data_IF_730386102061
#
_entry.id   IF_730386102061
#
_cell.length_a   1.000
_cell.length_b   1.000
_cell.length_c   1.000
_cell.angle_alpha   90.00
_cell.angle_beta   90.00
_cell.angle_gamma   90.00
#
_symmetry.space_group_name_H-M   'P 1'
#
loop_
_entity.id
_entity.type
_entity.pdbx_description
1 polymer ?
#
# COMPACT_ATOMS: atom_id res chain seq x y z
N UNK A 1 33.16 3.29 9.80
CA UNK A 1 34.46 3.60 10.49
C UNK A 1 34.96 2.41 11.44
N UNK A 2 35.61 1.61 11.61
CA UNK A 2 35.85 1.16 12.94
C UNK A 2 37.56 1.88 12.99
N UNK A 3 37.67 2.13 14.34
CA UNK A 3 39.28 2.43 14.62
C UNK A 3 39.83 2.63 15.75
N UNK A 4 41.05 2.19 15.78
CA UNK A 4 41.72 1.54 16.72
C UNK A 4 42.55 2.34 17.82
N UNK A 5 41.70 3.98 17.53
CA UNK A 5 41.76 5.04 18.33
C UNK A 5 41.28 5.10 19.65
N UNK A 6 41.79 5.23 20.25
CA UNK A 6 41.50 5.87 22.29
C UNK A 6 39.91 7.07 22.23
N UNK A 7 39.47 6.51 22.87
CA UNK A 7 38.63 7.85 22.88
C UNK A 7 38.66 8.78 22.96
N UNK A 8 39.66 9.24 23.42
CA UNK A 8 40.53 10.67 23.89
C UNK A 8 40.84 11.54 22.11
N UNK A 9 41.56 10.64 21.98
CA UNK A 9 41.98 10.92 20.33
C UNK A 9 41.10 10.91 19.46
N UNK A 10 39.85 10.45 19.71
CA UNK A 10 38.34 10.31 18.90
C UNK A 10 37.86 11.37 18.81
N UNK A 11 37.85 11.98 20.22
CA UNK A 11 37.57 13.19 20.67
C UNK A 11 38.08 14.50 20.30
N UNK A 12 39.22 14.60 20.13
CA UNK A 12 40.18 15.13 19.69
C UNK A 12 40.17 15.76 18.73
N UNK A 13 40.04 14.97 17.77
CA UNK A 13 39.87 15.01 16.20
C UNK A 13 38.60 15.58 15.80
N UNK A 14 37.71 14.82 16.20
CA UNK A 14 36.27 15.68 16.51
C UNK A 14 35.82 16.83 16.69
N UNK A 15 36.87 17.53 17.83
CA UNK A 15 36.73 19.06 17.77
C UNK A 15 37.76 19.86 17.31
N UNK A 16 38.38 19.25 16.94
CA UNK A 16 39.27 19.84 15.57
C UNK A 16 38.30 19.76 14.29
N UNK A 17 37.92 19.08 13.65
CA UNK A 17 36.63 19.08 12.93
C UNK A 17 35.57 20.51 13.57
N UNK A 18 35.16 19.90 14.36
CA UNK A 18 34.07 21.27 14.76
C UNK A 18 34.34 22.60 14.15
N UNK A 19 36.02 22.95 14.25
CA UNK A 19 36.44 24.17 14.15
C UNK A 19 36.60 24.83 12.83
N UNK A 20 36.32 23.63 11.82
CA UNK A 20 36.73 24.21 10.34
C UNK A 20 35.33 24.66 10.40
N UNK A 21 34.36 24.46 10.63
CA UNK A 21 33.02 25.41 9.81
C UNK A 21 32.05 25.63 10.87
N UNK A 22 32.60 26.94 11.39
CA UNK A 22 31.16 27.82 12.30
C UNK A 22 29.93 27.59 12.21
N UNK A 23 29.56 27.11 10.91
CA UNK A 23 27.70 26.14 11.02
C UNK A 23 27.17 25.24 11.46
N UNK A 24 28.21 24.18 11.41
CA UNK A 24 28.31 23.04 11.54
C UNK A 24 28.52 22.56 12.93
N UNK A 25 27.56 22.37 14.02
CA UNK A 25 28.05 21.79 15.41
C UNK A 25 27.46 20.37 15.55
N UNK A 26 28.42 19.42 16.09
CA UNK A 26 28.86 18.11 15.98
C UNK A 26 28.34 17.38 17.36
N UNK A 27 27.62 16.86 17.98
CA UNK A 27 26.67 16.52 18.95
C UNK A 27 27.68 15.13 18.91
N UNK A 28 28.59 14.88 20.45
CA UNK A 28 28.88 13.28 20.54
C UNK A 28 28.15 13.00 21.52
N UNK A 29 27.73 11.95 21.23
CA UNK A 29 27.44 11.10 22.62
C UNK A 29 27.89 9.85 22.56
N UNK A 30 28.67 9.01 24.09
CA UNK A 30 29.18 7.70 23.74
C UNK A 30 28.07 7.38 24.45
N UNK A 31 27.13 6.59 24.85
CA UNK A 31 25.99 5.56 24.95
C UNK A 31 25.91 4.27 24.49
N UNK A 32 25.55 3.21 25.12
CA UNK A 32 25.01 1.81 24.81
C UNK A 32 24.43 1.89 23.55
N UNK A 33 23.07 2.43 23.78
CA UNK A 33 22.26 2.82 22.58
C UNK A 33 21.98 4.91 22.29
N UNK A 34 21.93 4.37 20.98
CA UNK A 34 21.75 5.46 19.84
C UNK A 34 20.68 5.39 19.22
N UNK A 35 20.14 6.85 18.91
CA UNK A 35 18.56 7.09 18.57
C UNK A 35 19.14 7.65 17.39
N UNK A 36 18.61 7.57 16.16
CA UNK A 36 19.08 8.23 14.87
C UNK A 36 17.95 7.76 13.58
N UNK A 37 17.39 8.97 13.63
CA UNK A 37 15.93 9.82 12.46
C UNK A 37 14.75 8.14 12.92
N UNK A 38 14.35 7.47 12.49
CA UNK A 38 13.32 6.27 12.75
C UNK A 38 14.00 5.26 13.64
N UNK A 39 15.59 4.96 13.72
CA UNK A 39 15.70 4.29 14.28
C UNK A 39 16.78 3.96 15.56
N UNK A 40 16.60 3.19 16.20
CA UNK A 40 17.17 2.88 17.53
C UNK A 40 18.20 1.87 17.59
N UNK A 41 19.64 2.04 17.45
CA UNK A 41 20.73 1.45 17.67
C UNK A 41 21.12 0.78 19.17
N UNK A 42 21.68 0.08 19.38
CA UNK A 42 22.19 -0.65 20.05
C UNK A 42 23.03 -1.55 20.12
N UNK A 43 24.35 -1.03 20.94
CA UNK A 43 25.47 -2.30 20.55
C UNK A 43 25.70 -3.47 21.80
N UNK A 44 25.42 -4.33 21.59
CA UNK A 44 25.50 -5.99 22.30
C UNK A 44 26.63 -6.52 21.82
N UNK A 45 27.92 -6.30 22.81
CA UNK A 45 28.91 -6.46 22.71
C UNK A 45 29.62 -6.61 21.24
N UNK A 46 29.56 -5.97 20.38
CA UNK A 46 29.84 -5.41 19.54
C UNK A 46 29.18 -6.28 18.55
N UNK A 47 27.96 -6.47 18.09
CA UNK A 47 26.49 -6.42 17.60
C UNK A 47 25.41 -5.78 17.50
N UNK A 48 25.49 -4.72 16.29
CA UNK A 48 24.24 -3.79 16.08
C UNK A 48 23.43 -4.46 15.78
N UNK A 49 22.41 -4.19 17.21
CA UNK A 49 21.03 -4.19 17.15
C UNK A 49 20.63 -3.23 17.01
N UNK A 50 19.50 -3.15 15.96
CA UNK A 50 18.88 -1.97 15.50
C UNK A 50 16.98 -2.28 15.78
N UNK A 51 16.59 -1.05 16.07
CA UNK A 51 15.31 -1.38 16.26
C UNK A 51 14.12 0.07 15.59
N UNK A 52 12.78 -0.28 15.72
CA UNK A 52 12.11 1.26 15.21
C UNK A 52 12.23 2.41 16.44
N UNK A 53 12.62 3.64 16.32
CA UNK A 53 12.97 4.39 17.34
C UNK A 53 11.28 5.17 17.17
N UNK A 54 10.55 5.15 18.43
CA UNK A 54 9.42 5.63 18.65
C UNK A 54 9.62 7.32 19.59
N UNK A 55 9.60 8.15 19.06
CA UNK A 55 9.51 9.43 19.93
C UNK A 55 8.87 9.47 21.03
N UNK A 56 9.05 10.03 22.56
CA UNK A 56 8.07 10.01 23.68
C UNK A 56 6.36 11.08 23.10
N UNK A 57 6.83 11.74 22.18
CA UNK A 57 5.55 12.99 21.95
C UNK A 57 4.94 12.23 20.31
N UNK A 58 5.07 10.91 20.20
CA UNK A 58 4.80 10.23 19.13
C UNK A 58 3.21 9.88 19.27
N UNK A 59 2.58 10.49 18.63
CA UNK A 59 1.04 10.26 18.22
C UNK A 59 0.76 9.26 17.27
N UNK A 60 0.12 7.81 17.27
CA UNK A 60 -0.08 7.12 16.37
C UNK A 60 -0.99 7.32 15.88
N UNK A 61 -0.72 8.87 14.78
CA UNK A 61 -2.18 9.43 13.98
C UNK A 61 -1.48 8.81 12.53
N UNK A 62 -2.41 8.31 11.90
CA UNK A 62 -2.13 8.01 10.73
C UNK A 62 -3.32 8.65 9.54
N UNK A 63 -3.18 8.08 8.59
CA UNK A 63 -4.65 8.57 7.42
C UNK A 63 -5.80 7.66 8.07
N UNK A 64 -6.97 8.23 8.58
CA UNK A 64 -8.11 7.78 8.77
C UNK A 64 -8.96 6.47 8.30
N UNK A 65 -9.58 5.31 8.17
CA UNK A 65 -9.98 4.88 7.20
C UNK A 65 -10.90 5.45 6.71
N UNK A 66 -11.93 6.15 7.50
CA UNK A 66 -13.16 7.12 6.90
C UNK A 66 -12.52 8.44 5.95
N UNK A 67 -11.37 7.90 6.19
CA UNK A 67 -11.03 9.46 5.04
C UNK A 67 -11.76 8.99 3.73
N UNK A 68 -11.65 10.00 2.43
CA UNK A 68 -12.18 10.12 1.28
C UNK A 68 -11.06 9.29 0.29
N UNK A 69 -10.31 8.19 0.58
CA UNK A 69 -8.84 8.13 -0.54
C UNK A 69 -9.41 6.99 -1.26
N UNK A 70 -8.57 6.27 -2.14
CA UNK A 70 -8.92 5.15 -2.81
C UNK A 70 -8.35 3.86 -1.45
N UNK A 71 -9.12 3.14 -1.82
CA UNK A 71 -8.76 1.56 -0.83
C UNK A 71 -7.36 1.44 -0.75
N UNK A 72 -6.41 1.60 -2.19
CA UNK A 72 -5.32 1.22 -2.55
C UNK A 72 -4.26 2.00 -1.31
N UNK A 73 -3.95 2.80 -0.66
CA UNK A 73 -3.69 4.24 -0.39
C UNK A 73 -3.42 3.33 0.55
N UNK A 74 -4.85 2.96 1.73
CA UNK A 74 -4.84 2.47 3.05
C UNK A 74 -4.21 1.02 2.90
N UNK A 75 -4.44 0.11 2.03
CA UNK A 75 -3.66 -1.36 2.16
C UNK A 75 -2.50 -0.84 2.02
N UNK A 76 -1.72 0.47 1.24
CA UNK A 76 -0.55 0.83 1.04
C UNK A 76 0.22 1.51 2.74
N UNK A 77 -0.54 1.90 3.24
CA UNK A 77 -0.44 2.38 4.74
C UNK A 77 0.05 1.02 5.24
N UNK A 78 -0.55 -0.31 5.65
CA UNK A 78 -0.31 -1.41 6.00
C UNK A 78 1.01 -1.78 5.52
N UNK A 79 1.09 -2.28 4.35
CA UNK A 79 2.19 -2.58 3.46
C UNK A 79 3.92 -1.79 3.93
N UNK A 80 3.16 -0.54 3.86
CA UNK A 80 4.62 0.55 4.10
C UNK A 80 5.30 0.34 5.73
N UNK A 81 4.37 0.14 6.78
CA UNK A 81 4.74 0.20 7.81
C UNK A 81 5.51 -1.59 8.38
N UNK A 82 4.76 -2.68 7.78
CA UNK A 82 5.46 -3.95 7.86
C UNK A 82 6.66 -3.46 7.05
N UNK A 83 6.90 -3.38 6.14
CA UNK A 83 8.37 -2.99 5.22
C UNK A 83 9.19 -2.46 5.98
N UNK A 84 8.92 -1.12 7.14
CA UNK A 84 9.98 -0.36 7.52
C UNK A 84 9.80 -1.30 9.17
N UNK A 85 9.10 -2.21 9.39
CA UNK A 85 9.21 -3.27 10.54
C UNK A 85 10.44 -4.04 9.83
N UNK A 86 9.95 -4.43 9.28
CA UNK A 86 11.12 -5.88 8.31
C UNK A 86 13.17 -5.43 8.22
N UNK A 87 12.56 -3.73 7.75
CA UNK A 87 14.43 -3.15 7.38
C UNK A 87 14.54 -2.55 8.65
N UNK A 88 13.89 -2.17 9.84
CA UNK A 88 14.41 -1.49 10.68
C UNK A 88 14.79 -2.69 12.07
N UNK A 89 13.90 -3.36 12.09
CA UNK A 89 14.10 -4.27 13.46
C UNK A 89 15.65 -5.66 12.71
N UNK A 90 16.10 -6.14 13.53
CA UNK A 90 17.51 -7.39 13.41
C UNK A 90 16.84 -8.27 13.79
N UNK A 91 15.85 -8.45 14.63
CA UNK A 91 15.41 -10.09 15.65
C UNK A 91 13.50 -9.77 15.13
N UNK A 92 13.61 -10.94 15.02
CA UNK A 92 11.85 -11.14 15.29
C UNK A 92 11.26 -10.85 15.86
N UNK A 93 11.41 -11.26 17.25
CA UNK A 93 10.77 -10.63 18.42
C UNK A 93 10.45 -8.93 18.74
N UNK A 94 11.43 -8.50 18.00
CA UNK A 94 11.81 -6.78 17.95
C UNK A 94 10.68 -6.26 16.89
N UNK A 95 10.73 -6.85 15.15
CA UNK A 95 9.89 -7.29 14.71
C UNK A 95 8.41 -7.35 14.58
N UNK A 96 7.88 -8.45 15.98
CA UNK A 96 6.53 -9.21 15.99
C UNK A 96 5.98 -8.04 16.85
N UNK A 97 6.70 -7.00 18.00
CA UNK A 97 6.22 -6.07 18.40
C UNK A 97 5.98 -4.67 17.43
N UNK A 98 6.96 -4.69 16.86
CA UNK A 98 6.38 -3.51 15.57
C UNK A 98 5.25 -3.89 15.29
N UNK A 99 5.23 -4.90 14.23
CA UNK A 99 4.02 -5.40 13.72
C UNK A 99 2.49 -5.64 14.60
N UNK A 100 2.41 -5.61 16.04
CA UNK A 100 1.62 -5.65 17.17
C UNK A 100 1.42 -4.23 16.95
N UNK A 101 2.02 -3.12 17.33
CA UNK A 101 1.82 -1.89 17.57
C UNK A 101 1.08 -1.10 16.32
N UNK A 102 1.79 -1.43 15.03
CA UNK A 102 1.15 -1.26 13.90
C UNK A 102 -0.26 -1.99 13.92
N UNK A 103 -0.81 -2.81 14.03
CA UNK A 103 -1.79 -3.63 14.58
C UNK A 103 -2.75 -2.68 15.06
N UNK A 104 -2.65 -2.29 16.25
CA UNK A 104 -3.06 -1.60 17.08
C UNK A 104 -3.07 0.03 16.87
N UNK A 105 -2.42 1.08 15.60
CA UNK A 105 -2.54 1.71 15.10
C UNK A 105 -3.73 1.97 14.12
N UNK A 106 -3.88 0.67 13.49
CA UNK A 106 -4.74 0.72 12.52
C UNK A 106 -6.36 0.96 12.95
N UNK A 107 -6.02 -0.17 13.80
CA UNK A 107 -7.63 -0.12 14.73
C UNK A 107 -7.59 1.25 15.24
N UNK A 108 -7.17 2.25 16.12
CA UNK A 108 -7.09 3.31 16.87
C UNK A 108 -7.85 4.38 15.41
N UNK A 109 -7.13 4.35 14.47
CA UNK A 109 -7.55 4.90 12.95
C UNK A 109 -8.55 4.16 12.31
N UNK A 110 -9.00 3.30 12.58
CA UNK A 110 -10.63 3.18 12.27
C UNK A 110 -10.89 1.99 11.38
N UNK A 111 -9.39 1.11 11.06
CA UNK A 111 -9.36 0.26 10.08
C UNK A 111 -9.85 -0.76 10.21
N UNK A 112 -11.03 -1.84 9.33
CA UNK A 112 -11.70 -2.70 9.73
C UNK A 112 -10.70 -4.15 10.19
N UNK A 113 -11.00 -4.82 11.11
CA UNK A 113 -9.96 -5.91 11.15
C UNK A 113 -9.71 -6.76 10.64
N UNK A 114 -10.90 -6.97 9.46
CA UNK A 114 -10.43 -8.03 8.16
C UNK A 114 -9.85 -7.69 7.48
N UNK A 115 -10.02 -5.80 7.32
CA UNK A 115 -9.05 -5.47 5.67
C UNK A 115 -7.75 -5.39 6.52
N UNK A 116 -7.27 -4.90 7.85
CA UNK A 116 -5.76 -5.41 8.35
C UNK A 116 -5.26 -6.26 7.99
N UNK A 117 -5.95 -7.59 8.96
CA UNK A 117 -5.66 -9.11 9.07
C UNK A 117 -5.43 -9.26 7.45
N UNK A 118 -6.32 -9.16 6.69
CA UNK A 118 -5.89 -9.15 4.51
C UNK A 118 -4.46 -8.74 4.35
N UNK A 119 -4.22 -7.52 4.46
CA UNK A 119 -3.47 -6.69 3.82
C UNK A 119 -2.14 -7.41 4.67
N UNK A 120 -2.24 -7.28 5.66
CA UNK A 120 -0.47 -7.83 6.37
C UNK A 120 -0.92 -9.06 6.11
N UNK A 121 -1.57 -10.21 5.81
CA UNK A 121 -1.29 -11.86 5.68
C UNK A 121 -0.60 -11.67 4.16
N UNK A 122 -1.27 -10.62 3.50
CA UNK A 122 -0.68 -10.77 1.85
C UNK A 122 0.56 -10.07 2.25
N UNK A 123 1.30 -9.46 3.13
CA UNK A 123 2.38 -8.85 3.02
C UNK A 123 3.76 -10.24 2.95
N UNK A 124 3.27 -11.20 3.83
CA UNK A 124 4.20 -12.46 4.33
C UNK A 124 3.93 -13.34 3.28
N UNK A 125 2.60 -13.90 2.74
CA UNK A 125 2.40 -14.44 1.06
C UNK A 125 3.28 -13.53 0.35
N UNK A 126 3.43 -12.61 0.05
CA UNK A 126 4.18 -11.64 -0.96
C UNK A 126 5.81 -12.10 -1.33
N UNK A 127 6.20 -12.02 0.41
CA UNK A 127 7.87 -12.73 0.58
C UNK A 127 8.23 -14.06 1.22
N UNK A 128 6.88 -14.84 1.00
CA UNK A 128 7.41 -16.37 0.81
C UNK A 128 7.80 -16.57 2.19
N UNK A 129 7.79 -15.63 3.58
CA UNK A 129 7.29 -15.37 4.67
C UNK A 129 6.42 -15.53 5.67
N UNK A 130 5.57 -16.64 5.60
CA UNK A 130 4.56 -17.22 6.34
C UNK A 130 4.52 -17.40 7.63
N UNK A 131 5.76 -18.26 8.31
CA UNK A 131 6.43 -18.87 9.37
C UNK A 131 6.52 -18.24 10.17
N UNK A 132 7.30 -16.80 9.80
CA UNK A 132 7.67 -15.36 10.59
C UNK A 132 6.06 -15.13 11.57
N UNK A 133 5.02 -15.11 10.63
CA UNK A 133 3.29 -14.58 11.20
C UNK A 133 3.24 -16.11 12.33
N UNK A 134 3.42 -17.26 11.81
CA UNK A 134 2.24 -18.02 12.86
C UNK A 134 3.82 -18.79 13.82
N UNK A 135 5.18 -19.18 13.80
CA UNK A 135 5.98 -19.85 14.24
C UNK A 135 6.97 -18.32 15.30
N UNK A 136 6.53 -17.67 14.69
CA UNK A 136 7.98 -16.58 14.91
C UNK A 136 9.06 -16.78 14.74
N UNK A 137 9.41 -17.70 13.36
CA UNK A 137 10.68 -18.40 12.90
C UNK A 137 11.77 -17.36 12.61
N UNK A 138 12.73 -17.56 13.08
CA UNK A 138 14.22 -16.33 12.97
C UNK A 138 15.25 -16.49 12.05
N UNK A 139 14.75 -18.24 11.17
CA UNK A 139 15.66 -18.06 10.36
C UNK A 139 14.89 -17.49 8.69
N UNK A 140 13.57 -17.82 9.04
CA UNK A 140 13.17 -17.02 7.52
C UNK A 140 12.43 -15.56 7.80
N UNK A 141 12.58 -14.85 9.13
CA UNK A 141 12.80 -13.30 8.82
C UNK A 141 14.13 -13.34 8.61
N UNK A 142 15.10 -13.93 9.13
CA UNK A 142 16.44 -13.29 8.98
C UNK A 142 16.96 -13.03 6.91
N UNK A 143 15.61 -13.94 6.41
CA UNK A 143 16.05 -14.13 4.78
C UNK A 143 15.20 -13.22 4.29
N UNK A 144 13.72 -12.47 4.97
CA UNK A 144 12.74 -11.34 4.73
C UNK A 144 13.85 -10.05 5.21
N UNK A 145 14.34 -10.05 6.06
CA UNK A 145 14.81 -9.05 6.36
C UNK A 145 15.99 -8.41 5.60
N UNK A 146 17.33 -9.64 5.30
CA UNK A 146 18.38 -9.13 4.49
C UNK A 146 17.44 -8.81 3.15
N UNK A 147 16.59 -9.58 2.44
CA UNK A 147 15.79 -9.47 1.35
C UNK A 147 15.08 -7.64 0.84
N UNK A 148 14.94 -7.11 2.25
CA UNK A 148 14.10 -6.25 1.98
C UNK A 148 15.23 -4.83 2.45
N UNK A 149 16.16 -5.31 3.38
CA UNK A 149 17.10 -4.28 3.45
C UNK A 149 18.21 -3.91 2.10
N UNK A 150 18.35 -5.17 1.37
CA UNK A 150 19.19 -4.52 0.42
C UNK A 150 18.18 -4.13 -0.60
N UNK A 151 17.32 -4.20 -0.71
CA UNK A 151 16.17 -4.05 -2.13
C UNK A 151 16.31 -2.48 -2.20
N UNK A 152 17.10 -2.30 -3.48
CA UNK A 152 17.51 -1.00 -3.83
C UNK A 152 15.90 -0.32 -4.16
N UNK A 153 16.68 1.09 -3.63
CA UNK A 153 15.73 2.07 -3.48
C UNK A 153 14.74 2.43 -4.98
N UNK A 154 13.95 3.23 -5.26
CA UNK A 154 13.80 3.59 -6.48
C UNK A 154 14.43 4.18 -7.27
N UNK A 155 14.93 5.44 -6.05
CA UNK A 155 15.75 6.72 -6.78
C UNK A 155 17.05 5.79 -6.81
N UNK A 156 17.70 4.84 -6.42
CA UNK A 156 18.93 3.63 -6.55
C UNK A 156 18.99 3.27 -7.68
N UNK A 157 17.45 2.88 -8.06
CA UNK A 157 17.11 1.89 -9.34
C UNK A 157 17.34 2.77 -10.64
N UNK A 158 16.51 3.72 -10.58
CA UNK A 158 17.04 5.21 -11.92
C UNK A 158 18.15 5.43 -11.84
N UNK A 159 19.26 5.76 -10.98
CA UNK A 159 20.52 6.27 -10.90
C UNK A 159 21.34 5.05 -11.40
N UNK A 160 21.43 3.71 -11.08
CA UNK A 160 21.60 2.44 -11.51
C UNK A 160 21.10 2.18 -13.07
N UNK A 161 20.29 2.13 -13.72
CA UNK A 161 19.37 2.20 -14.82
C UNK A 161 20.32 3.24 -15.88
N UNK A 162 20.70 4.41 -15.21
CA UNK A 162 21.55 5.90 -16.01
C UNK A 162 23.19 5.35 -15.89
N UNK A 163 23.43 4.75 -15.30
CA UNK A 163 24.68 4.39 -15.29
C UNK A 163 25.19 3.05 -15.96
N UNK A 164 24.30 1.76 -16.77
CA UNK A 164 24.77 0.88 -17.51
C UNK A 164 24.47 0.80 -18.78
N UNK A 165 24.34 2.11 -19.32
CA UNK A 165 24.39 2.65 -20.91
C UNK A 165 23.54 2.06 -21.45
N UNK A 166 22.43 2.65 -21.29
CA UNK A 166 21.18 3.80 -22.46
C UNK A 166 20.30 4.27 -22.07
N UNK A 167 19.75 5.65 -21.80
CA UNK A 167 18.97 6.65 -22.13
C UNK A 167 17.62 5.89 -22.86
N UNK A 168 17.61 4.93 -22.42
CA UNK A 168 16.35 4.84 -23.18
C UNK A 168 15.56 5.08 -21.57
N UNK A 169 15.54 6.45 -21.99
CA UNK A 169 13.87 6.84 -21.05
C UNK A 169 12.39 6.24 -22.13
N UNK A 170 12.69 5.05 -20.75
CA UNK A 170 11.35 4.41 -20.68
C UNK A 170 10.17 5.85 -19.92
N UNK A 171 10.72 6.81 -20.62
CA UNK A 171 8.85 7.06 -20.83
C UNK A 171 8.01 5.67 -20.98
N UNK A 172 7.63 5.50 -20.20
CA UNK A 172 6.43 4.57 -20.37
C UNK A 172 5.58 4.81 -21.64
N UNK A 173 5.91 3.45 -22.41
CA UNK A 173 4.76 3.87 -23.93
C UNK A 173 3.38 3.96 -23.37
N UNK A 174 3.09 4.50 -22.96
CA UNK A 174 1.90 4.82 -22.51
C UNK A 174 1.62 5.03 -24.13
N UNK A 175 1.09 3.55 -24.92
CA UNK A 175 0.24 3.87 -25.44
C UNK A 175 -1.01 4.84 -25.55
N UNK A 176 -0.70 6.14 -25.91
CA UNK A 176 -1.85 7.09 -25.69
C UNK A 176 -2.80 6.24 -26.54
N UNK A 177 -3.80 5.83 -25.87
CA UNK A 177 -5.32 5.79 -26.17
C UNK A 177 -5.46 6.95 -27.18
N UNK A 178 -6.12 6.82 -28.63
CA UNK A 178 -6.62 7.90 -28.92
C UNK A 178 -7.85 8.37 -28.33
N UNK A 179 -8.11 7.91 -27.20
CA UNK A 179 -9.44 8.11 -26.34
C UNK A 179 -9.26 8.43 -25.13
N UNK A 180 -9.57 9.72 -24.94
CA UNK A 180 -9.57 9.80 -23.40
C UNK A 180 -10.91 10.01 -22.75
N UNK A 181 -11.28 8.53 -21.70
CA UNK A 181 -12.34 8.74 -21.34
C UNK A 181 -12.68 9.79 -19.91
N UNK A 182 -13.61 10.65 -19.98
CA UNK A 182 -14.16 11.60 -18.82
C UNK A 182 -15.25 10.71 -18.34
N UNK A 183 -15.24 11.02 -17.01
CA UNK A 183 -16.91 10.27 -16.24
C UNK A 183 -17.21 11.42 -15.45
N UNK A 184 -18.48 11.74 -15.82
CA UNK A 184 -18.86 12.27 -14.62
C UNK A 184 -20.55 12.05 -14.08
N UNK A 185 -20.97 12.93 -12.94
CA UNK A 185 -21.73 12.20 -12.00
C UNK A 185 -23.16 12.81 -12.19
N UNK A 186 -23.36 14.13 -13.19
CA UNK A 186 -24.70 14.86 -12.95
C UNK A 186 -25.57 14.54 -13.51
N UNK A 187 -26.92 14.11 -13.56
CA UNK A 187 -27.62 14.14 -14.17
C UNK A 187 -28.54 14.98 -14.75
N UNK A 188 -28.74 15.98 -14.28
CA UNK A 188 -29.68 17.81 -13.85
C UNK A 188 -29.37 18.59 -14.58
N UNK A 189 -29.64 18.81 -16.12
CA UNK A 189 -29.42 20.03 -17.13
C UNK A 189 -29.18 20.17 -18.26
N UNK A 190 -29.26 20.82 -19.45
CA UNK A 190 -29.01 21.12 -20.36
C UNK A 190 -27.81 20.42 -20.76
N UNK A 191 -27.82 18.91 -20.62
CA UNK A 191 -26.63 18.04 -21.08
C UNK A 191 -25.96 18.54 -22.25
N UNK A 192 -27.04 18.61 -23.33
CA UNK A 192 -26.30 19.47 -24.78
C UNK A 192 -24.86 20.20 -24.74
N UNK A 193 -25.36 21.20 -24.01
CA UNK A 193 -24.76 22.74 -23.96
C UNK A 193 -23.49 21.88 -22.89
N UNK A 194 -23.21 21.50 -21.83
CA UNK A 194 -22.17 20.83 -21.47
C UNK A 194 -21.23 20.45 -22.07
N UNK A 195 -21.76 19.18 -22.62
CA UNK A 195 -20.60 18.33 -24.18
C UNK A 195 -20.30 19.41 -25.29
N UNK A 196 -21.33 20.52 -25.42
CA UNK A 196 -20.61 21.29 -26.58
C UNK A 196 -19.70 22.21 -25.66
N UNK A 197 -19.87 23.29 -24.39
CA UNK A 197 -19.00 23.91 -24.17
C UNK A 197 -17.22 23.43 -23.32
N UNK A 198 -17.85 22.18 -23.18
CA UNK A 198 -16.43 21.33 -22.45
C UNK A 198 -15.52 20.88 -24.38
N UNK A 199 -16.70 20.85 -25.19
CA UNK A 199 -15.61 20.26 -26.16
C UNK A 199 -14.93 22.00 -26.85
N UNK A 200 -15.63 22.57 -26.55
CA UNK A 200 -15.09 24.28 -26.92
C UNK A 200 -13.92 24.45 -26.45
N UNK A 201 -13.92 24.45 -25.46
CA UNK A 201 -12.72 24.10 -24.16
C UNK A 201 -11.62 23.54 -24.41
N UNK A 202 -12.05 22.19 -24.65
CA UNK A 202 -10.75 21.41 -25.23
C UNK A 202 -10.02 21.81 -26.25
N UNK A 203 -10.98 22.07 -27.09
CA UNK A 203 -10.46 22.71 -28.67
C UNK A 203 -9.27 23.67 -28.53
N UNK A 204 -10.10 24.54 -28.01
CA UNK A 204 -9.42 26.03 -27.48
C UNK A 204 -8.37 26.14 -26.83
N UNK A 205 -7.86 24.85 -26.24
CA UNK A 205 -6.75 24.98 -24.74
C UNK A 205 -5.62 23.80 -25.38
N UNK A 206 -6.08 22.47 -25.86
CA UNK A 206 -5.33 21.21 -25.94
C UNK A 206 -5.51 21.22 -27.53
N UNK A 207 -6.33 21.57 -28.55
CA UNK A 207 -5.77 21.12 -29.95
C UNK A 207 -5.52 22.74 -30.71
N UNK A 208 -4.08 22.64 -30.82
CA UNK A 208 -3.02 23.18 -31.49
C UNK A 208 -1.91 22.75 -32.36
N UNK A 209 -1.55 22.75 -32.96
CA UNK A 209 -0.73 22.19 -34.26
C UNK A 209 0.96 21.33 -33.24
N UNK A 210 1.23 21.77 -32.57
CA UNK A 210 2.47 21.12 -31.40
C UNK A 210 1.65 20.90 -30.46
N UNK A 211 0.48 20.32 -30.26
CA UNK A 211 -0.15 20.15 -29.30
C UNK A 211 0.03 18.55 -29.05
N UNK A 212 0.10 17.78 -27.59
CA UNK A 212 0.26 16.23 -27.63
C UNK A 212 -1.22 15.18 -27.88
N UNK A 213 -2.74 16.27 -27.45
CA UNK A 213 -3.69 15.77 -27.65
C UNK A 213 -4.14 16.41 -29.11
N UNK A 214 -3.85 16.79 -30.30
CA UNK A 214 -4.21 17.31 -31.65
C UNK A 214 -5.38 15.81 -32.12
N UNK A 215 -4.27 14.79 -31.28
CA UNK A 215 -5.60 13.26 -32.12
C UNK A 215 -6.53 12.57 -31.24
N UNK A 216 -6.17 12.97 -29.97
CA UNK A 216 -6.80 12.71 -29.08
C UNK A 216 -8.25 12.81 -29.18
N UNK A 217 -9.30 11.76 -29.22
CA UNK A 217 -10.50 12.09 -29.51
C UNK A 217 -11.19 11.94 -27.77
N UNK A 218 -11.84 12.87 -27.43
CA UNK A 218 -12.82 12.99 -26.69
C UNK A 218 -14.02 12.14 -25.60
N UNK A 219 -14.06 11.26 -25.10
CA UNK A 219 -15.50 10.42 -25.18
C UNK A 219 -15.88 11.11 -23.45
N UNK A 220 -16.84 11.42 -23.39
CA UNK A 220 -17.63 11.85 -22.42
C UNK A 220 -18.35 10.97 -21.97
N UNK A 221 -18.94 9.83 -20.74
CA UNK A 221 -19.58 9.03 -20.04
C UNK A 221 -20.09 9.58 -18.87
N UNK A 222 -21.38 9.28 -18.72
CA UNK A 222 -21.99 9.19 -17.76
C UNK A 222 -21.49 8.02 -16.71
N UNK A 223 -21.17 8.48 -15.11
CA UNK A 223 -21.46 7.44 -14.44
C UNK A 223 -22.97 7.48 -13.79
N UNK A 224 -23.56 6.20 -13.71
CA UNK A 224 -24.72 6.27 -13.17
C UNK A 224 -24.03 5.62 -11.48
N UNK A 225 -24.46 6.76 -11.24
CA UNK A 225 -24.14 6.36 -9.78
C UNK A 225 -25.24 5.68 -9.06
N UNK A 226 -25.36 4.23 -8.82
CA UNK A 226 -26.31 3.40 -8.30
C UNK A 226 -27.33 4.51 -7.54
N UNK A 227 -28.52 4.66 -7.64
CA UNK A 227 -29.63 5.27 -6.90
C UNK A 227 -29.64 4.30 -5.44
N UNK A 228 -30.02 5.00 -4.18
CA UNK A 228 -30.42 3.63 -3.22
C UNK A 228 -31.61 3.13 -3.06
N UNK A 229 -32.80 3.41 -4.79
CA UNK A 229 -33.73 2.49 -5.25
C UNK A 229 -32.73 1.35 -5.37
N UNK A 230 -31.77 1.60 -6.58
CA UNK A 230 -31.30 0.26 -7.48
C UNK A 230 -30.09 -0.41 -6.34
N UNK A 231 -29.99 -0.14 -5.30
CA UNK A 231 -29.14 -1.20 -4.41
C UNK A 231 -30.04 -2.09 -3.06
N UNK A 232 -31.61 -0.98 -3.14
CA UNK A 232 -32.78 -1.64 -2.39
C UNK A 232 -33.52 -2.49 -3.36
N UNK A 233 -33.65 -2.52 -4.52
CA UNK A 233 -34.19 -3.52 -5.14
C UNK A 233 -33.39 -4.71 -5.48
N UNK A 234 -33.67 -5.96 -4.78
CA UNK A 234 -33.43 -7.11 -4.57
C UNK A 234 -33.61 -7.76 -5.76
N UNK A 235 -32.38 -8.56 -6.61
CA UNK A 235 -32.53 -9.10 -8.08
C UNK A 235 -33.67 -10.08 -8.08
N UNK A 236 -34.70 -10.08 -8.94
CA UNK A 236 -35.84 -11.27 -8.29
C UNK A 236 -35.09 -12.43 -8.44
N UNK A 237 -35.45 -13.35 -8.25
CA UNK A 237 -35.18 -14.40 -7.78
C UNK A 237 -35.17 -15.55 -9.17
N UNK A 238 -34.15 -16.51 -9.01
CA UNK A 238 -34.77 -17.07 -10.64
C UNK A 238 -35.82 -17.80 -10.29
N UNK A 239 -36.15 -17.99 -11.47
CA UNK A 239 -37.56 -18.33 -11.88
C UNK A 239 -37.71 -19.78 -11.64
N UNK A 240 -36.42 -20.24 -11.60
CA UNK A 240 -36.48 -22.15 -10.83
C UNK A 240 -36.69 -22.24 -9.34
N UNK A 241 -36.46 -21.36 -8.89
CA UNK A 241 -36.49 -20.77 -7.33
C UNK A 241 -38.48 -20.86 -7.45
N UNK A 242 -39.06 -20.23 -8.51
CA UNK A 242 -40.95 -19.78 -8.46
C UNK A 242 -41.47 -20.66 -8.77
N UNK A 243 -41.12 -22.14 -9.68
CA UNK A 243 -41.63 -23.08 -9.85
C UNK A 243 -41.50 -23.95 -9.02
N UNK A 244 -42.75 -24.04 -8.36
CA UNK A 244 -42.85 -25.45 -7.34
C UNK A 244 -42.39 -26.49 -8.32
N UNK A 245 -41.28 -27.12 -7.16
CA UNK A 245 -40.92 -28.58 -7.89
C UNK A 245 -42.56 -28.90 -8.18
N UNK A 246 -43.41 -29.28 -9.57
CA UNK A 246 -44.21 -30.77 -9.51
C UNK A 246 -43.56 -31.93 -9.70
N UNK A 247 -43.89 -32.65 -8.24
CA UNK A 247 -43.27 -33.59 -8.12
C UNK A 247 -43.08 -34.70 -9.56
N UNK A 248 -42.38 -35.06 -9.65
CA UNK A 248 -41.53 -35.94 -11.25
C UNK A 248 -42.98 -36.82 -11.28
N UNK A 249 -43.29 -37.40 -12.53
CA UNK A 249 -44.51 -38.21 -12.37
C UNK A 249 -44.17 -39.69 -12.21
N UNK A 250 -43.22 -40.17 -11.78
CA UNK A 250 -42.51 -41.47 -11.24
C UNK A 250 -43.61 -41.09 -9.64
N UNK A 251 -43.25 -40.04 -9.11
CA UNK A 251 -43.32 -40.13 -7.51
C UNK A 251 -44.80 -40.33 -7.15
N UNK A 252 -45.26 -39.80 -8.02
CA UNK A 252 -47.07 -39.66 -8.24
C UNK A 252 -48.06 -40.98 -9.02
N UNK A 253 -47.06 -41.72 -9.36
CA UNK A 253 -47.80 -43.01 -10.03
C UNK A 253 -47.46 -43.80 -9.07
N UNK A 254 -46.25 -43.83 -7.96
CA UNK A 254 -46.06 -44.98 -7.01
C UNK A 254 -47.09 -44.56 -5.42
N UNK A 255 -47.54 -43.36 -5.41
CA UNK A 255 -48.30 -43.04 -3.92
C UNK A 255 -49.61 -43.79 -4.40
N UNK A 256 -50.37 -43.45 -5.96
CA UNK A 256 -51.75 -44.20 -6.58
C UNK A 256 -51.78 -45.79 -6.55
N UNK A 257 -50.71 -46.19 -6.68
CA UNK A 257 -50.73 -47.50 -6.36
C UNK A 257 -50.68 -48.19 -5.08
N UNK A 258 -49.78 -48.06 -4.35
CA UNK A 258 -50.44 -47.93 -3.07
C UNK A 258 -51.29 -47.43 -2.36
N UNK A 259 -52.21 -46.91 -2.62
CA UNK A 259 -53.88 -46.73 -2.53
C UNK A 259 -55.01 -47.39 -2.91
N UNK A 260 -54.37 -48.13 -3.91
CA UNK A 260 -55.51 -49.12 -4.95
C UNK A 260 -55.47 -50.77 -4.32
N UNK A 261 -53.86 -50.70 -3.54
CA UNK A 261 -53.91 -52.16 -2.90
C UNK A 261 -54.51 -52.52 -1.24
N UNK A 262 -55.46 -51.47 -0.44
CA UNK A 262 -55.36 -51.75 1.02
C UNK A 262 -57.06 -51.49 0.77
#
# INVERSE_FOLDING_TARGET
>A
MTTNLTTEEILQELNETMKTDPNIKITITINQALEYLDASIENNNGQLKTNIYHKSAWEPHILSYESDHPRHIHANIIYTMLVRAARLCSTVEDFDMERLSAEMILLVNGYPPKFIQKHMKNFFIQHDAMNVWTELDSETYEQLHNTLLYKPTRRENKSRAQTNGHLTQNRRNYKHKDQIYLHYTFENGPLLNFKKEYRRIWEKFYVYPSSRFKNTRLILSTILNRTLQSLLIHKKSKRDMLTRMQPTTEAARTTIQERFNQ
#
